data_IF_206239593100
#
_entry.id   IF_206239593100
#
_cell.length_a   1.000
_cell.length_b   1.000
_cell.length_c   1.000
_cell.angle_alpha   90.00
_cell.angle_beta   90.00
_cell.angle_gamma   90.00
#
_symmetry.space_group_name_H-M   'P 1'
#
loop_
_entity.id
_entity.type
_entity.pdbx_description
1 polymer ?
#
# COMPACT_ATOMS: atom_id res chain seq x y z
N UNK A 1 0.92 -10.55 2.25
CA UNK A 1 0.15 -10.43 1.10
C UNK A 1 1.29 -10.87 0.18
N UNK A 2 2.39 -10.96 0.35
CA UNK A 2 3.88 -10.93 -0.54
C UNK A 2 4.86 -11.53 0.40
N UNK A 3 5.57 -12.22 -0.07
CA UNK A 3 7.02 -12.83 0.58
C UNK A 3 8.34 -12.06 0.49
N UNK A 4 9.01 -11.77 1.46
CA UNK A 4 10.24 -11.04 1.22
C UNK A 4 11.43 -11.59 1.47
N UNK A 5 12.54 -11.60 0.70
CA UNK A 5 13.68 -12.89 1.36
C UNK A 5 14.79 -11.59 1.04
N UNK A 6 15.82 -11.20 1.56
CA UNK A 6 17.04 -11.09 1.58
C UNK A 6 18.08 -11.93 0.81
N UNK A 7 18.31 -12.03 -0.35
CA UNK A 7 19.59 -12.11 -1.11
C UNK A 7 20.76 -11.74 -1.09
N UNK A 8 21.80 -12.29 -0.52
CA UNK A 8 23.15 -12.13 0.10
C UNK A 8 23.72 -12.18 -1.48
N UNK A 9 24.66 -11.21 -2.22
CA UNK A 9 25.48 -11.16 -3.11
C UNK A 9 26.95 -11.50 -3.02
N UNK A 10 27.51 -12.21 -3.80
CA UNK A 10 29.24 -12.42 -3.98
C UNK A 10 29.86 -11.98 -4.97
N UNK A 11 30.24 -10.96 -5.56
CA UNK A 11 30.31 -10.41 -6.53
C UNK A 11 32.33 -10.75 -6.77
N UNK A 12 32.25 -11.49 -8.42
CA UNK A 12 33.57 -11.70 -8.40
C UNK A 12 34.35 -10.63 -9.07
N UNK A 13 34.56 -9.48 -9.38
CA UNK A 13 35.40 -8.24 -9.73
C UNK A 13 34.24 -7.03 -9.58
N UNK A 14 33.68 -6.84 -8.49
CA UNK A 14 32.59 -5.62 -8.71
C UNK A 14 33.00 -4.48 -6.98
N UNK A 15 33.54 -3.39 -7.34
CA UNK A 15 33.59 -2.02 -6.71
C UNK A 15 32.61 -1.65 -6.52
N UNK A 16 31.73 -1.36 -5.01
CA UNK A 16 30.69 -0.32 -5.17
C UNK A 16 29.32 -0.88 -5.13
N UNK A 17 29.08 -2.17 -5.14
CA UNK A 17 27.85 -3.11 -5.92
C UNK A 17 27.29 -3.46 -4.24
N UNK A 18 25.84 -3.38 -4.77
CA UNK A 18 25.48 -3.97 -3.30
C UNK A 18 25.72 -5.72 -2.95
N UNK A 19 25.89 -5.46 -1.41
CA UNK A 19 25.97 -6.75 -0.82
C UNK A 19 24.57 -8.14 -0.56
N UNK A 20 23.67 -6.74 -1.00
CA UNK A 20 22.19 -7.41 -0.50
C UNK A 20 21.36 -6.68 -1.03
N UNK A 21 20.57 -7.81 -1.53
CA UNK A 21 18.90 -7.40 -2.12
C UNK A 21 17.61 -7.73 -1.62
N UNK A 22 16.64 -7.13 -1.64
CA UNK A 22 15.40 -7.61 -1.45
C UNK A 22 14.45 -8.10 -2.24
N UNK A 23 13.98 -9.42 -2.49
CA UNK A 23 13.22 -9.98 -3.66
C UNK A 23 11.95 -9.90 -2.71
N UNK A 24 11.38 -9.37 -3.23
CA UNK A 24 9.49 -9.40 -3.36
C UNK A 24 8.89 -10.75 -3.84
N UNK A 25 8.22 -11.52 -3.69
CA UNK A 25 7.57 -12.71 -4.32
C UNK A 25 5.90 -12.72 -4.05
N UNK A 26 5.45 -13.24 -4.57
CA UNK A 26 4.00 -13.58 -4.51
C UNK A 26 4.17 -14.62 -3.57
N UNK A 27 2.98 -14.41 -2.32
CA UNK A 27 2.95 -15.51 -0.90
C UNK A 27 3.04 -16.72 -1.00
N UNK A 28 3.82 -17.17 -0.78
CA UNK A 28 3.60 -19.08 -0.53
C UNK A 28 1.82 -19.56 -0.27
N UNK A 29 1.84 -18.83 0.77
CA UNK A 29 0.09 -18.82 0.98
C UNK A 29 -0.78 -19.00 0.30
N UNK A 30 -2.01 -20.20 -0.15
CA UNK A 30 -2.43 -19.21 -1.36
C UNK A 30 -3.46 -18.45 -0.94
N UNK A 31 -4.37 -18.40 0.59
CA UNK A 31 -5.13 -16.99 0.30
C UNK A 31 -4.84 -15.97 0.52
N UNK A 32 -3.57 -15.61 0.96
CA UNK A 32 -2.84 -14.17 1.08
C UNK A 32 -2.50 -13.71 -0.52
N UNK A 33 -2.10 -15.06 -1.72
CA UNK A 33 -2.18 -14.68 -2.55
C UNK A 33 -3.03 -14.55 -3.59
N UNK A 34 -4.31 -14.95 -3.30
CA UNK A 34 -5.48 -14.83 -4.16
C UNK A 34 -5.81 -13.44 -3.53
N UNK A 35 -5.84 -13.13 -2.22
CA UNK A 35 -5.84 -11.82 -1.99
C UNK A 35 -6.10 -10.50 -2.48
N UNK A 36 -4.21 -10.77 -2.66
CA UNK A 36 -3.43 -9.78 -3.57
C UNK A 36 -3.79 -9.62 -5.03
N UNK A 37 -3.91 -10.77 -5.57
CA UNK A 37 -4.48 -10.88 -6.77
C UNK A 37 -5.94 -10.55 -6.88
N UNK A 38 -6.55 -10.73 -6.23
CA UNK A 38 -7.78 -10.16 -6.22
C UNK A 38 -8.41 -8.76 -6.29
N UNK A 39 -6.94 -8.16 -5.93
CA UNK A 39 -6.93 -6.51 -5.19
C UNK A 39 -6.09 -5.77 -6.24
N UNK A 40 -5.26 -6.50 -7.24
CA UNK A 40 -4.31 -6.21 -7.94
C UNK A 40 -3.12 -5.59 -7.20
N UNK A 41 -2.86 -5.99 -6.21
CA UNK A 41 -1.73 -5.74 -5.26
C UNK A 41 -0.31 -5.77 -5.88
N UNK A 42 0.02 -6.98 -6.38
CA UNK A 42 1.60 -7.27 -7.46
C UNK A 42 1.15 -6.26 -8.61
N UNK A 43 -0.13 -6.55 -9.39
CA UNK A 43 0.30 -5.07 -10.72
C UNK A 43 0.35 -3.75 -9.95
N UNK A 44 0.08 -3.16 -9.04
CA UNK A 44 0.19 -1.84 -8.71
C UNK A 44 1.75 -1.86 -7.76
N UNK A 45 1.85 -2.44 -7.55
CA UNK A 45 3.19 -2.53 -6.51
C UNK A 45 4.32 -2.13 -7.75
N UNK A 46 4.28 -3.34 -8.54
CA UNK A 46 5.29 -3.32 -9.37
C UNK A 46 5.36 -2.98 -10.35
N UNK A 47 4.39 -1.58 -10.93
CA UNK A 47 3.92 -1.09 -12.57
C UNK A 47 4.34 0.45 -11.52
N UNK A 48 4.19 0.69 -10.31
CA UNK A 48 5.53 1.84 -9.44
C UNK A 48 6.45 2.00 -9.53
N UNK A 49 7.25 1.00 -9.71
CA UNK A 49 8.29 0.63 -9.35
C UNK A 49 9.10 0.76 -10.85
N UNK A 50 8.15 0.41 -11.82
CA UNK A 50 8.32 0.55 -13.66
C UNK A 50 7.78 1.69 -13.60
N UNK A 51 7.43 2.60 -13.19
CA UNK A 51 6.84 3.81 -14.11
C UNK A 51 6.99 4.76 -13.42
N UNK A 52 6.79 5.08 -11.90
CA UNK A 52 6.77 5.76 -11.25
C UNK A 52 7.77 6.67 -9.94
N UNK A 53 8.40 5.00 -9.43
CA UNK A 53 9.29 5.23 -8.73
C UNK A 53 10.28 6.46 -8.88
N UNK A 54 11.51 6.06 -10.18
CA UNK A 54 12.19 7.25 -10.77
C UNK A 54 11.72 8.78 -10.32
N UNK A 55 10.45 9.17 -10.48
CA UNK A 55 10.29 10.52 -10.44
C UNK A 55 9.92 10.91 -8.73
N UNK A 56 9.68 9.88 -8.13
CA UNK A 56 9.22 9.60 -6.63
C UNK A 56 10.31 10.72 -5.94
N UNK A 57 9.46 12.05 -5.12
CA UNK A 57 10.72 12.38 -4.11
C UNK A 57 10.72 12.26 -2.78
N UNK A 58 10.13 11.00 -2.47
CA UNK A 58 9.96 10.28 -1.03
C UNK A 58 11.24 9.30 -1.19
N UNK A 59 11.67 9.25 0.09
CA UNK A 59 12.33 7.19 0.20
C UNK A 59 11.89 6.59 -0.47
N UNK A 60 11.92 5.72 -1.56
CA UNK A 60 11.61 4.54 -1.92
C UNK A 60 12.92 3.54 -2.28
N UNK A 61 12.95 2.33 -2.14
CA UNK A 61 13.81 1.62 -2.28
C UNK A 61 14.46 1.35 -3.89
N UNK A 62 15.24 1.52 -4.18
CA UNK A 62 15.88 1.24 -5.78
C UNK A 62 15.56 0.16 -6.15
N UNK A 63 14.85 -0.10 -7.36
CA UNK A 63 14.41 -1.29 -8.00
C UNK A 63 15.77 -1.67 -9.09
N UNK A 64 15.91 -2.54 -8.98
CA UNK A 64 17.14 -3.64 -10.00
C UNK A 64 16.15 -4.51 -10.60
N UNK A 65 15.29 -4.85 -10.25
CA UNK A 65 14.22 -5.85 -11.18
C UNK A 65 12.83 -5.43 -11.32
N UNK A 66 11.75 -5.52 -11.72
CA UNK A 66 10.54 -4.95 -11.66
C UNK A 66 9.72 -5.78 -12.94
N UNK A 67 8.95 -7.00 -12.48
CA UNK A 67 7.86 -7.83 -13.67
C UNK A 67 6.96 -7.91 -13.31
N UNK A 68 5.65 -8.23 -14.15
CA UNK A 68 4.87 -8.29 -13.65
C UNK A 68 3.94 -9.50 -14.82
N UNK A 69 3.75 -10.52 -14.23
CA UNK A 69 2.75 -11.65 -15.25
C UNK A 69 1.41 -11.54 -15.31
N UNK A 70 0.25 -10.76 -16.18
CA UNK A 70 -0.71 -10.89 -16.33
C UNK A 70 -1.52 -11.96 -16.75
N UNK A 71 -0.75 -13.04 -16.73
CA UNK A 71 -1.32 -14.61 -17.19
C UNK A 71 -1.70 -15.26 -15.63
N UNK A 72 -0.78 -15.24 -14.85
CA UNK A 72 -0.75 -16.03 -13.26
C UNK A 72 -1.20 -14.48 -12.57
N UNK A 73 -1.00 -13.16 -12.59
CA UNK A 73 -1.33 -12.09 -12.00
C UNK A 73 -0.70 -12.73 -10.48
N UNK A 74 0.71 -12.29 -11.07
CA UNK A 74 1.87 -12.89 -10.19
C UNK A 74 2.74 -11.66 -10.56
N UNK A 75 3.51 -11.33 -9.11
CA UNK A 75 4.82 -9.97 -9.53
C UNK A 75 5.95 -10.18 -8.73
N UNK A 76 7.20 -9.72 -9.25
CA UNK A 76 8.62 -9.96 -8.94
C UNK A 76 9.27 -8.60 -8.81
N UNK A 77 9.49 -8.35 -7.66
CA UNK A 77 10.69 -7.24 -7.22
C UNK A 77 11.60 -7.49 -6.71
N UNK A 78 13.25 -7.49 -7.44
CA UNK A 78 14.53 -6.59 -6.65
C UNK A 78 14.67 -5.77 -6.58
N UNK A 79 14.97 -5.25 -4.87
CA UNK A 79 14.90 -3.95 -4.81
C UNK A 79 15.70 -3.85 -3.89
N UNK A 80 16.53 -2.40 -3.54
CA UNK A 80 17.59 -2.05 -2.85
C UNK A 80 17.55 -2.57 -1.27
N UNK A 81 18.52 -3.16 -0.75
CA UNK A 81 18.14 -3.41 0.74
C UNK A 81 18.74 -2.06 1.78
N UNK A 82 17.14 -1.46 2.42
CA UNK A 82 17.33 -0.74 3.04
C UNK A 82 18.02 -0.79 5.06
N UNK A 83 18.73 -1.55 4.72
CA UNK A 83 19.43 -2.05 5.91
C UNK A 83 20.43 -0.71 6.46
N UNK A 84 20.54 -0.22 7.41
CA UNK A 84 19.67 -0.47 9.10
C UNK A 84 18.56 -0.16 9.06
N UNK A 85 17.79 -0.38 8.15
CA UNK A 85 16.55 0.70 8.54
C UNK A 85 15.49 -0.35 8.89
N UNK A 86 14.59 0.78 9.87
CA UNK A 86 13.59 -0.68 10.56
C UNK A 86 12.42 -0.57 10.39
N UNK A 87 11.43 -1.90 10.21
CA UNK A 87 10.16 -2.07 10.23
C UNK A 87 9.89 -1.92 11.85
N UNK A 88 8.78 -0.49 12.55
CA UNK A 88 8.28 -1.05 13.71
C UNK A 88 7.24 -1.35 13.70
N UNK A 89 6.95 -2.47 14.51
CA UNK A 89 6.14 -3.67 14.19
C UNK A 89 4.47 -2.40 14.75
N UNK A 90 3.80 -2.65 14.13
CA UNK A 90 2.32 -1.95 14.21
C UNK A 90 1.84 -1.70 15.54
N UNK A 91 1.86 -3.34 16.47
CA UNK A 91 1.55 -3.33 18.00
C UNK A 91 2.31 -2.69 19.06
N UNK A 92 3.49 -2.20 18.78
CA UNK A 92 3.88 -1.45 19.62
C UNK A 92 4.36 0.24 19.60
N UNK A 93 3.50 0.51 18.10
CA UNK A 93 3.10 2.00 17.93
C UNK A 93 4.65 2.33 18.02
N UNK A 94 5.07 3.88 17.45
CA UNK A 94 5.99 5.10 17.16
C UNK A 94 5.52 6.12 17.85
N UNK A 95 6.91 6.38 17.97
CA UNK A 95 7.14 7.79 18.66
C UNK A 95 6.86 9.05 17.51
N UNK A 96 6.24 10.16 18.37
CA UNK A 96 5.93 11.67 17.60
C UNK A 96 6.94 12.10 16.34
N UNK A 97 8.27 12.01 16.82
CA UNK A 97 9.21 11.87 15.99
C UNK A 97 9.45 11.01 14.59
N UNK A 98 8.95 9.83 15.31
CA UNK A 98 8.90 8.86 13.74
C UNK A 98 7.95 9.10 12.93
N UNK A 99 6.51 9.16 13.64
CA UNK A 99 5.10 10.08 12.87
C UNK A 99 6.12 11.30 11.74
N UNK A 100 6.39 12.03 12.31
CA UNK A 100 6.95 12.82 11.63
C UNK A 100 7.69 13.30 10.96
N UNK A 101 8.55 11.69 10.28
CA UNK A 101 9.62 11.39 9.50
C UNK A 101 8.39 10.78 8.45
N UNK A 102 7.76 9.92 9.14
CA UNK A 102 6.82 8.83 7.92
C UNK A 102 6.04 10.10 6.82
N UNK A 103 5.28 11.16 7.45
CA UNK A 103 4.76 12.45 7.37
C UNK A 103 5.68 12.99 6.27
N UNK A 104 6.55 13.32 6.08
CA UNK A 104 7.79 13.77 5.43
C UNK A 104 7.53 13.32 4.37
N UNK A 105 7.74 11.89 4.45
CA UNK A 105 7.60 11.18 3.65
C UNK A 105 6.60 10.87 2.60
N UNK A 106 5.33 10.72 2.72
CA UNK A 106 3.99 11.00 2.25
C UNK A 106 4.18 12.33 1.72
N UNK A 107 4.37 13.33 2.62
CA UNK A 107 4.66 14.90 1.76
C UNK A 107 4.79 14.77 0.60
N UNK A 108 6.24 14.34 0.36
CA UNK A 108 7.35 14.45 -0.53
C UNK A 108 6.71 13.47 -1.95
N UNK A 109 5.74 12.34 -1.23
CA UNK A 109 4.95 11.67 -2.56
C UNK A 109 4.29 12.12 -3.25
N UNK A 110 3.57 12.86 -2.37
CA UNK A 110 1.71 13.73 -2.25
C UNK A 110 2.60 14.83 -3.77
N UNK A 111 3.53 15.30 -2.88
CA UNK A 111 4.19 16.65 -3.62
C UNK A 111 4.61 16.01 -4.92
N UNK A 112 5.33 15.03 -5.40
CA UNK A 112 5.77 14.03 -6.94
C UNK A 112 4.78 14.03 -7.66
N UNK A 113 3.74 13.99 -7.12
CA UNK A 113 2.24 13.70 -8.18
C UNK A 113 1.22 14.40 -7.73
N UNK A 114 1.56 15.82 -7.33
CA UNK A 114 0.37 16.92 -7.13
C UNK A 114 -0.61 17.15 -8.48
N UNK A 115 -1.88 16.82 -8.27
CA UNK A 115 -2.57 17.31 -9.92
C UNK A 115 -2.09 16.78 -10.94
N UNK A 116 -1.12 15.63 -10.69
CA UNK A 116 -0.90 15.32 -11.90
C UNK A 116 -1.52 14.24 -12.41
N UNK A 117 -2.19 14.77 -13.72
CA UNK A 117 -3.39 14.13 -14.60
C UNK A 117 -2.69 13.27 -15.27
N UNK A 118 -1.55 13.10 -15.99
CA UNK A 118 -1.06 11.89 -16.09
C UNK A 118 -0.97 10.39 -15.54
N UNK A 119 -1.41 10.33 -14.01
CA UNK A 119 -1.67 9.56 -13.64
C UNK A 119 -3.03 8.56 -13.51
N UNK A 120 -4.55 9.45 -14.39
CA UNK A 120 -5.06 9.19 -15.58
C UNK A 120 -5.03 7.87 -16.19
N UNK A 121 -4.00 8.00 -16.94
CA UNK A 121 -3.59 7.18 -18.03
C UNK A 121 -3.11 6.25 -17.76
N UNK A 122 -2.73 5.69 -16.42
CA UNK A 122 -2.29 4.50 -16.01
C UNK A 122 -3.59 3.67 -16.04
N UNK A 123 -3.62 2.16 -16.11
CA UNK A 123 -4.64 1.65 -16.43
C UNK A 123 -4.77 0.83 -14.82
N UNK A 124 -3.37 0.69 -14.28
CA UNK A 124 -3.61 0.10 -13.07
C UNK A 124 -3.81 0.77 -11.73
N UNK A 125 -3.69 2.49 -12.06
CA UNK A 125 -4.25 2.63 -10.85
C UNK A 125 -5.70 3.44 -10.76
N UNK A 126 -5.93 3.46 -9.88
CA UNK A 126 -7.81 3.70 -9.64
C UNK A 126 -8.22 4.81 -9.09
N UNK A 127 -8.61 5.87 -9.79
CA UNK A 127 -9.15 7.23 -9.33
C UNK A 127 -10.41 7.16 -8.69
N UNK A 128 -10.22 7.46 -6.92
CA UNK A 128 -11.01 7.24 -6.26
C UNK A 128 -11.20 5.68 -5.61
N UNK A 129 -12.59 5.31 -5.25
CA UNK A 129 -12.68 3.71 -4.61
C UNK A 129 -13.48 3.24 -6.26
N UNK A 130 -12.57 2.00 -6.66
CA UNK A 130 -13.84 1.57 -7.62
C UNK A 130 -14.81 0.64 -7.34
N UNK A 131 -15.15 0.00 -7.87
CA UNK A 131 -16.85 0.02 -7.60
C UNK A 131 -16.58 -1.88 -7.32
N UNK A 132 -15.93 -2.61 -7.47
CA UNK A 132 -15.13 -3.94 -7.07
C UNK A 132 -14.70 -3.65 -5.77
N UNK A 133 -14.33 -2.90 -5.24
CA UNK A 133 -13.76 -2.30 -3.68
C UNK A 133 -15.31 -1.71 -3.25
N UNK A 134 -16.51 -0.60 -3.52
CA UNK A 134 -17.38 -0.28 -3.06
C UNK A 134 -18.09 -1.41 -2.46
N UNK A 135 -18.46 -2.36 -3.38
CA UNK A 135 -19.40 -3.33 -3.19
C UNK A 135 -18.80 -4.31 -2.37
N UNK A 136 -17.35 -5.05 -2.25
CA UNK A 136 -16.70 -5.39 -1.00
C UNK A 136 -17.01 -4.80 0.16
N UNK A 137 -16.70 -3.45 0.27
CA UNK A 137 -16.98 -2.78 1.50
C UNK A 137 -18.48 -3.20 1.90
N UNK A 138 -19.31 -3.01 1.06
CA UNK A 138 -20.58 -2.33 1.20
C UNK A 138 -20.92 -3.77 1.77
N UNK A 139 -20.40 -5.11 1.67
CA UNK A 139 -20.53 -6.41 2.07
C UNK A 139 -19.61 -6.86 3.39
N UNK A 140 -18.49 -6.53 3.13
CA UNK A 140 -17.76 -6.48 4.36
C UNK A 140 -17.92 -5.45 5.62
N UNK A 141 -18.44 -4.39 5.39
CA UNK A 141 -18.48 -3.39 6.42
C UNK A 141 -19.50 -3.85 7.24
N UNK A 142 -20.62 -3.78 7.10
CA UNK A 142 -21.55 -4.81 8.17
C UNK A 142 -21.29 -6.07 9.11
N UNK A 143 -20.68 -7.29 8.06
CA UNK A 143 -20.18 -8.29 8.64
C UNK A 143 -19.56 -7.94 10.10
N UNK A 144 -18.23 -7.20 9.97
CA UNK A 144 -17.48 -7.11 10.51
C UNK A 144 -17.65 -5.70 11.90
N UNK A 145 -18.51 -5.09 11.58
CA UNK A 145 -19.02 -3.76 12.18
C UNK A 145 -19.32 -3.80 13.86
N UNK A 146 -20.52 -5.32 13.89
CA UNK A 146 -21.04 -5.72 15.42
C UNK A 146 -20.13 -6.09 16.53
N UNK A 147 -19.15 -6.91 15.77
CA UNK A 147 -18.15 -7.49 16.81
C UNK A 147 -16.54 -6.54 16.59
N UNK A 148 -16.69 -5.56 16.36
CA UNK A 148 -16.42 -4.82 16.38
C UNK A 148 -16.56 -3.28 17.41
N UNK A 149 -17.54 -3.04 17.30
CA UNK A 149 -18.46 -2.41 18.05
C UNK A 149 -18.32 -3.01 19.65
N UNK A 150 -18.65 -4.35 19.93
CA UNK A 150 -18.61 -5.34 21.08
C UNK A 150 -17.44 -4.88 21.53
N UNK A 151 -16.34 -5.28 20.90
CA UNK A 151 -14.98 -5.29 21.08
C UNK A 151 -14.23 -4.08 21.79
N UNK A 152 -15.14 -3.21 21.32
CA UNK A 152 -14.54 -1.68 21.92
C UNK A 152 -15.75 -1.03 22.63
N UNK A 153 -16.76 -1.89 22.80
CA UNK A 153 -17.76 -1.11 24.59
C UNK A 153 -16.81 -0.65 25.58
N UNK A 154 -17.37 0.48 25.75
CA UNK A 154 -16.57 1.20 27.10
C UNK A 154 -15.25 1.68 26.87
N UNK A 155 -14.31 1.40 25.81
CA UNK A 155 -13.64 1.67 25.18
C UNK A 155 -13.20 3.03 24.54
N UNK A 156 -14.27 3.76 23.49
CA UNK A 156 -14.57 4.50 22.98
C UNK A 156 -15.88 5.29 23.28
N UNK A 157 -15.84 6.20 22.60
CA UNK A 157 -16.98 7.12 23.31
C UNK A 157 -18.57 7.18 22.50
N UNK A 158 -19.40 7.35 23.20
CA UNK A 158 -21.03 6.75 22.27
C UNK A 158 -20.70 7.73 20.90
N UNK A 159 -20.54 8.71 21.20
CA UNK A 159 -20.51 9.73 19.69
C UNK A 159 -19.81 9.09 18.55
N UNK A 160 -18.62 8.45 18.61
CA UNK A 160 -18.08 7.35 17.95
C UNK A 160 -18.54 6.28 16.92
N UNK A 161 -19.34 5.87 18.22
CA UNK A 161 -20.37 5.25 17.53
C UNK A 161 -21.53 5.26 16.83
N UNK A 162 -21.62 6.40 17.19
CA UNK A 162 -22.92 6.83 16.37
C UNK A 162 -22.28 7.57 14.90
N UNK A 163 -21.43 7.72 14.78
CA UNK A 163 -20.69 8.07 13.95
C UNK A 163 -19.93 7.19 12.61
N UNK A 164 -20.08 6.13 13.32
CA UNK A 164 -19.88 4.87 13.00
C UNK A 164 -21.04 4.00 12.16
N UNK A 165 -21.95 4.26 12.85
CA UNK A 165 -23.16 3.86 12.40
C UNK A 165 -24.20 4.72 11.48
N UNK A 166 -23.75 5.90 11.32
CA UNK A 166 -24.00 6.96 10.54
C UNK A 166 -23.01 6.49 9.11
N UNK A 167 -21.72 6.32 9.32
CA UNK A 167 -20.69 6.13 8.36
C UNK A 167 -21.65 4.67 7.26
N UNK A 168 -21.59 3.76 8.29
CA UNK A 168 -22.04 2.47 7.89
C UNK A 168 -23.24 3.05 6.92
N UNK A 169 -24.66 3.36 7.20
CA UNK A 169 -25.49 3.59 6.43
C UNK A 169 -25.53 4.57 5.22
N UNK A 170 -24.30 5.22 5.05
CA UNK A 170 -24.33 6.24 4.19
C UNK A 170 -22.79 5.96 3.47
N UNK A 171 -22.19 4.90 3.42
CA UNK A 171 -20.98 4.34 3.00
C UNK A 171 -21.20 4.59 1.34
N UNK A 172 -21.97 4.09 0.94
CA UNK A 172 -22.05 4.68 -0.82
C UNK A 172 -21.81 6.09 -0.87
N UNK A 173 -22.46 7.33 -0.03
CA UNK A 173 -22.50 8.24 -0.30
C UNK A 173 -21.00 8.88 0.08
N UNK A 174 -20.39 8.24 0.86
CA UNK A 174 -18.85 9.01 1.18
C UNK A 174 -18.17 8.27 0.45
N UNK A 175 -18.24 6.83 0.04
CA UNK A 175 -17.18 6.00 -1.46
C UNK A 175 -17.10 6.81 -2.64
N UNK A 176 -18.26 7.83 -2.91
CA UNK A 176 -18.27 8.47 -3.87
C UNK A 176 -17.98 10.31 -4.04
N UNK A 177 -17.60 10.53 -2.92
CA UNK A 177 -17.17 11.85 -2.50
C UNK A 177 -15.54 11.78 -3.27
N UNK A 178 -15.85 12.88 -4.45
CA UNK A 178 -14.07 13.23 -5.01
C UNK A 178 -13.98 14.56 -5.23
N UNK A 179 -13.74 15.27 -4.42
CA UNK A 179 -13.40 16.67 -3.85
C UNK A 179 -12.31 17.03 -3.31
N UNK A 180 -11.40 17.52 -4.24
CA UNK A 180 -10.21 18.22 -3.88
C UNK A 180 -8.97 18.14 -4.81
N UNK A 181 -7.67 18.10 -4.85
CA UNK A 181 -6.75 18.03 -5.32
C UNK A 181 -6.35 16.85 -5.69
N UNK A 182 -6.01 15.81 -6.76
CA UNK A 182 -5.64 14.54 -6.83
C UNK A 182 -4.18 14.29 -6.75
N UNK A 183 -3.82 13.07 -6.01
CA UNK A 183 -2.31 12.82 -5.87
C UNK A 183 -2.36 10.98 -5.48
N UNK A 184 -0.85 10.12 -5.90
CA UNK A 184 -0.88 9.31 -5.53
C UNK A 184 -0.99 9.01 -3.99
N UNK A 185 -1.56 8.06 -3.40
CA UNK A 185 -1.45 7.81 -2.56
C UNK A 185 -1.35 6.03 -2.07
N UNK A 186 -0.20 5.58 -0.83
CA UNK A 186 -0.47 4.58 -0.92
C UNK A 186 -1.28 3.54 -0.43
#
# INVERSE_FOLDING_TARGET
VGDCYRINLNWINAKDSPTSLIAKCPAEDSSSRDTARNLHLYEIEVSFYQHLSARCSARVPEPYFADYDSETSDGILLLEDMYPAKQIPQMEGCSADEVAMVLKEAAALHKSYWNNETLLTYPWLTYGISEERKKFAAELLPAVYPEWKNRYQGRISKDIFEMGDTLLTNYEKYADVREGPMTLVQ
#
